data_IF_923337464908
#
_entry.id   IF_923337464908
#
_cell.length_a   1.000
_cell.length_b   1.000
_cell.length_c   1.000
_cell.angle_alpha   90.00
_cell.angle_beta   90.00
_cell.angle_gamma   90.00
#
_symmetry.space_group_name_H-M   'P 1'
#
loop_
_entity.id
_entity.type
_entity.pdbx_description
1 polymer ?
#
# COMPACT_ATOMS: atom_id res chain seq x y z
N UNK A 1 15.94 -15.94 -0.60
CA UNK A 1 16.76 -15.06 0.73
C UNK A 1 17.89 -14.22 0.50
N UNK A 2 17.52 -13.40 0.19
CA UNK A 2 18.43 -12.06 -0.55
C UNK A 2 19.30 -12.05 1.27
N UNK A 3 20.52 -11.85 0.88
CA UNK A 3 21.69 -12.32 1.73
C UNK A 3 21.75 -10.84 2.91
N UNK A 4 21.28 -11.50 4.00
CA UNK A 4 21.54 -10.36 5.32
C UNK A 4 23.30 -10.13 4.87
N UNK A 5 23.34 -8.46 4.13
CA UNK A 5 24.97 -8.07 4.42
C UNK A 5 25.16 -7.71 5.92
N UNK A 6 25.68 -8.87 6.45
CA UNK A 6 25.91 -8.20 7.78
C UNK A 6 27.04 -7.06 7.84
N UNK A 7 25.90 -6.10 8.26
CA UNK A 7 26.05 -4.68 8.81
C UNK A 7 27.08 -4.20 9.80
N UNK A 8 28.03 -3.43 9.89
CA UNK A 8 29.10 -3.52 11.17
C UNK A 8 27.89 -2.96 12.25
N UNK A 9 28.49 -3.58 13.55
CA UNK A 9 28.10 -3.41 14.44
C UNK A 9 27.41 -1.64 14.99
N UNK A 10 28.11 -1.06 14.58
CA UNK A 10 28.44 0.44 14.76
C UNK A 10 26.98 1.23 13.90
N UNK A 11 27.03 0.46 12.34
CA UNK A 11 25.95 1.35 11.65
C UNK A 11 24.41 1.13 12.39
N UNK A 12 24.09 0.74 12.48
CA UNK A 12 22.47 0.59 12.92
C UNK A 12 22.15 2.20 14.34
N UNK A 13 23.11 1.96 15.00
CA UNK A 13 22.81 3.28 15.99
C UNK A 13 22.76 4.59 15.65
N UNK A 14 24.13 4.63 14.76
CA UNK A 14 24.39 5.09 13.52
C UNK A 14 23.29 6.05 12.89
N UNK A 15 22.74 4.88 12.06
CA UNK A 15 21.37 4.96 11.64
C UNK A 15 20.18 6.04 11.95
N UNK A 16 20.00 5.11 13.17
CA UNK A 16 18.89 5.44 14.10
C UNK A 16 19.32 7.11 14.47
N UNK A 17 20.49 7.26 15.16
CA UNK A 17 20.63 8.79 14.91
C UNK A 17 20.60 10.32 14.30
N UNK A 18 21.03 9.16 12.87
CA UNK A 18 20.77 10.71 11.46
C UNK A 18 19.61 10.56 11.35
N UNK A 19 18.39 9.14 11.34
CA UNK A 19 17.35 9.18 10.77
C UNK A 19 16.13 10.39 11.82
N UNK A 20 16.81 10.47 13.21
CA UNK A 20 16.43 11.29 14.70
C UNK A 20 16.62 12.92 13.92
N UNK A 21 17.85 13.06 13.53
CA UNK A 21 18.32 14.43 12.87
C UNK A 21 17.64 14.76 12.22
N UNK A 22 17.06 14.44 10.99
CA UNK A 22 16.62 14.18 9.49
C UNK A 22 18.04 14.95 9.04
N UNK A 23 17.61 14.98 7.25
CA UNK A 23 19.02 15.34 6.60
C UNK A 23 19.64 16.38 6.35
N UNK A 24 19.47 17.38 6.84
CA UNK A 24 20.14 19.11 6.53
C UNK A 24 20.72 18.89 7.66
N UNK A 25 20.38 18.91 9.32
CA UNK A 25 21.40 18.36 10.33
C UNK A 25 22.52 17.73 10.19
N UNK A 26 22.16 16.38 9.87
CA UNK A 26 23.20 15.69 9.25
C UNK A 26 24.28 16.08 8.62
N UNK A 27 23.81 16.69 7.05
CA UNK A 27 24.78 17.00 6.54
C UNK A 27 25.82 18.40 6.62
N UNK A 28 25.60 18.77 8.36
CA UNK A 28 25.89 19.94 8.73
C UNK A 28 26.88 19.10 9.63
N UNK A 29 26.70 18.29 10.34
CA UNK A 29 27.66 17.66 11.16
C UNK A 29 28.58 17.05 10.39
N UNK A 30 28.42 16.28 9.18
CA UNK A 30 29.19 15.68 8.44
C UNK A 30 30.18 16.95 7.81
N UNK A 31 30.01 18.02 7.37
CA UNK A 31 30.66 18.95 6.86
C UNK A 31 31.62 19.64 8.29
N UNK A 32 31.27 19.60 9.72
CA UNK A 32 31.97 20.47 10.76
C UNK A 32 33.17 19.11 10.89
N UNK A 33 32.63 17.80 10.95
CA UNK A 33 33.59 16.80 11.32
C UNK A 33 34.70 16.71 10.23
N UNK A 34 34.55 16.72 8.61
CA UNK A 34 35.15 16.71 7.85
C UNK A 34 36.27 17.50 8.00
N UNK A 35 35.95 18.93 7.79
CA UNK A 35 36.93 20.17 8.34
C UNK A 35 37.80 19.91 9.65
N UNK A 36 37.15 19.35 10.77
CA UNK A 36 38.10 19.07 11.78
C UNK A 36 39.38 18.16 11.33
N UNK A 37 39.09 17.02 11.02
CA UNK A 37 39.74 16.21 10.09
C UNK A 37 40.64 16.75 9.23
N UNK A 38 40.30 17.80 8.55
CA UNK A 38 41.20 18.24 7.78
C UNK A 38 42.11 18.89 8.21
N UNK A 39 42.03 19.71 9.08
CA UNK A 39 42.63 20.83 9.91
C UNK A 39 43.68 19.96 11.02
N UNK A 40 42.88 19.37 11.75
CA UNK A 40 44.02 18.05 12.14
C UNK A 40 45.14 17.56 11.32
N UNK A 41 44.76 17.01 10.17
CA UNK A 41 46.02 16.29 9.68
C UNK A 41 46.90 17.57 8.92
N UNK A 42 46.49 18.33 8.65
CA UNK A 42 47.26 19.65 8.65
C UNK A 42 47.97 19.98 9.23
N UNK A 43 47.61 20.12 10.42
CA UNK A 43 48.43 20.70 11.85
C UNK A 43 49.77 19.27 11.99
N UNK A 44 49.06 18.51 11.71
CA UNK A 44 50.38 16.90 12.15
C UNK A 44 51.63 17.19 11.00
N UNK A 45 50.82 17.29 9.51
CA UNK A 45 51.85 17.43 8.48
C UNK A 45 53.00 18.24 8.83
N UNK A 46 52.32 19.93 9.51
CA UNK A 46 53.57 20.80 9.41
C UNK A 46 54.18 20.57 10.67
N UNK A 47 53.76 19.96 11.58
CA UNK A 47 54.23 19.48 12.86
C UNK A 47 55.34 18.60 12.46
N UNK A 48 55.21 17.45 11.66
CA UNK A 48 56.15 16.37 11.40
C UNK A 48 57.14 17.05 10.12
N UNK A 49 56.55 17.65 9.17
CA UNK A 49 57.74 18.61 8.07
C UNK A 49 58.72 19.67 8.91
N UNK A 50 58.22 20.30 10.11
CA UNK A 50 59.51 21.10 10.92
C UNK A 50 59.20 22.65 10.15
N UNK A 51 58.73 22.56 8.62
CA UNK A 51 58.63 24.15 8.25
C UNK A 51 57.11 24.31 7.60
N UNK A 52 56.87 25.64 8.01
CA UNK A 52 55.28 26.28 7.19
C UNK A 52 54.89 26.95 8.51
N UNK A 53 54.03 27.91 7.79
CA UNK A 53 53.15 28.49 9.18
C UNK A 53 51.85 27.95 9.31
N UNK A 54 51.68 27.19 10.83
CA UNK A 54 50.81 26.81 11.12
C UNK A 54 49.27 27.20 10.98
N UNK A 55 49.27 28.78 11.17
CA UNK A 55 47.87 29.55 11.16
C UNK A 55 47.54 29.21 9.85
N UNK A 56 48.29 29.68 8.57
CA UNK A 56 47.56 29.92 7.45
C UNK A 56 47.38 28.18 6.85
N UNK A 57 48.38 27.25 7.17
CA UNK A 57 47.87 26.00 7.04
C UNK A 57 46.13 25.68 7.41
N UNK A 58 46.23 26.08 8.37
CA UNK A 58 45.10 25.14 9.29
C UNK A 58 43.84 26.21 8.57
N UNK A 59 43.69 27.72 8.13
CA UNK A 59 43.11 28.18 7.53
C UNK A 59 42.77 27.55 6.26
N UNK A 60 43.68 27.16 5.27
CA UNK A 60 43.68 26.74 4.29
C UNK A 60 42.51 25.32 4.07
N UNK A 61 43.01 24.59 5.27
CA UNK A 61 42.55 23.49 5.47
C UNK A 61 41.20 23.08 5.87
N UNK A 62 41.18 24.45 6.57
CA UNK A 62 39.36 24.54 7.01
C UNK A 62 38.91 24.97 5.48
N UNK A 63 39.22 25.76 5.21
CA UNK A 63 38.57 26.25 3.37
C UNK A 63 38.30 25.44 2.69
N UNK A 64 39.45 24.34 2.67
CA UNK A 64 39.07 23.39 1.49
C UNK A 64 38.46 22.20 1.91
N UNK A 65 38.71 21.78 3.37
CA UNK A 65 37.61 20.87 3.97
C UNK A 65 36.37 20.98 4.14
N UNK A 66 35.59 22.42 4.11
CA UNK A 66 34.44 23.02 4.44
C UNK A 66 34.01 22.61 3.09
N UNK A 67 34.49 22.94 1.77
CA UNK A 67 33.76 23.48 0.56
C UNK A 67 33.91 22.28 0.45
N UNK A 68 34.80 21.39 0.21
CA UNK A 68 35.14 19.80 -0.65
C UNK A 68 33.56 18.95 0.25
N UNK A 69 33.49 18.92 1.56
CA UNK A 69 32.02 18.32 2.12
C UNK A 69 31.41 18.97 2.22
N UNK A 70 30.82 20.30 1.81
CA UNK A 70 29.49 20.78 1.24
C UNK A 70 29.03 20.08 0.18
N UNK A 71 30.18 20.37 -1.06
CA UNK A 71 29.82 20.03 -2.20
C UNK A 71 29.53 17.87 -2.31
N UNK A 72 30.55 17.86 -1.80
CA UNK A 72 29.94 16.55 -1.66
C UNK A 72 28.52 15.65 -0.94
N UNK A 73 28.51 16.47 -0.13
CA UNK A 73 26.91 16.18 0.77
C UNK A 73 25.87 16.86 -0.18
N UNK A 74 25.82 18.02 -0.60
CA UNK A 74 24.98 18.11 -1.34
C UNK A 74 24.72 17.58 -3.06
N UNK A 75 26.13 16.99 -3.40
CA UNK A 75 25.95 16.06 -4.40
C UNK A 75 24.90 14.45 -3.61
N UNK A 76 25.63 14.04 -2.56
CA UNK A 76 24.64 13.24 -2.13
C UNK A 76 23.02 13.00 -2.12
N UNK A 77 22.87 14.17 -1.32
CA UNK A 77 21.35 15.00 -0.93
C UNK A 77 20.67 14.60 -2.62
N UNK A 78 21.14 15.30 -3.58
CA UNK A 78 20.80 15.20 -4.29
C UNK A 78 20.45 14.29 -5.94
N UNK A 79 21.30 13.32 -5.35
CA UNK A 79 21.17 11.72 -5.87
C UNK A 79 20.32 11.46 -4.86
N UNK A 80 20.45 11.07 -3.90
CA UNK A 80 19.01 10.95 -3.40
C UNK A 80 17.75 10.87 -3.11
N UNK A 81 17.75 12.56 -3.22
CA UNK A 81 16.30 13.00 -3.87
C UNK A 81 15.52 12.89 -5.16
N UNK A 82 17.23 12.63 -5.91
CA UNK A 82 16.67 11.91 -7.40
C UNK A 82 16.46 10.73 -7.42
N UNK A 83 16.97 9.85 -7.02
CA UNK A 83 16.50 8.27 -6.50
C UNK A 83 15.13 8.28 -6.26
N UNK A 84 14.92 8.65 -4.99
CA UNK A 84 13.66 9.16 -4.54
C UNK A 84 12.57 9.14 -5.19
N UNK A 85 12.49 10.17 -6.16
CA UNK A 85 11.56 10.60 -7.10
C UNK A 85 11.66 9.84 -8.16
N UNK A 86 12.77 8.70 -8.81
CA UNK A 86 12.68 8.09 -9.86
C UNK A 86 11.76 6.86 -8.95
N UNK A 87 12.11 6.09 -8.18
CA UNK A 87 11.18 5.33 -7.23
C UNK A 87 9.85 5.77 -7.01
N UNK A 88 9.20 6.50 -6.81
CA UNK A 88 8.11 7.36 -6.57
C UNK A 88 7.71 7.24 -7.67
N UNK A 89 8.51 7.91 -9.46
CA UNK A 89 7.85 7.54 -10.37
C UNK A 89 7.68 5.80 -11.04
N UNK A 90 8.11 5.05 -10.88
CA UNK A 90 7.85 3.43 -11.02
C UNK A 90 6.81 2.90 -10.70
N UNK A 91 6.91 3.37 -8.97
CA UNK A 91 5.62 2.91 -8.22
C UNK A 91 4.43 3.76 -8.64
N UNK A 92 4.28 5.06 -9.26
CA UNK A 92 3.12 5.66 -10.12
C UNK A 92 2.90 4.97 -10.97
N UNK A 93 3.62 3.90 -11.70
CA UNK A 93 3.37 3.56 -12.70
C UNK A 93 3.01 1.99 -12.45
N UNK A 94 3.44 1.34 -11.06
CA UNK A 94 2.35 0.31 -11.03
C UNK A 94 0.95 0.05 -10.77
N UNK A 95 0.86 -1.15 -11.70
CA UNK A 95 -1.17 -1.20 -12.05
C UNK A 95 -1.17 -2.24 -10.94
N UNK A 96 -0.34 -3.34 -10.40
CA UNK A 96 -0.68 -4.30 -10.05
C UNK A 96 0.05 -4.22 -8.34
N UNK A 97 -1.03 -5.03 -7.47
CA UNK A 97 -0.79 -5.00 -6.38
C UNK A 97 0.35 -5.67 -5.65
N UNK A 98 1.43 -5.79 -5.29
CA UNK A 98 2.77 -6.73 -4.86
C UNK A 98 2.72 -7.87 -4.03
N UNK A 99 1.54 -8.07 -3.38
CA UNK A 99 1.33 -9.24 -2.56
C UNK A 99 0.25 -10.08 -3.03
N UNK A 100 -0.89 -9.63 -4.20
CA UNK A 100 -2.04 -10.52 -4.30
C UNK A 100 -1.89 -10.62 -5.78
N UNK A 101 -1.21 -10.02 -6.84
CA UNK A 101 -1.07 -9.65 -8.51
C UNK A 101 -2.42 -9.19 -8.52
N UNK A 102 -3.07 -9.12 -7.54
CA UNK A 102 -4.66 -8.11 -8.33
C UNK A 102 -4.18 -6.82 -8.96
N UNK A 103 -5.36 -5.84 -9.01
CA UNK A 103 -5.41 -4.63 -9.64
C UNK A 103 -5.28 -4.15 -8.53
N UNK A 104 -4.08 -2.80 -8.64
CA UNK A 104 -4.52 -2.02 -7.30
C UNK A 104 -5.39 -0.90 -7.46
N UNK A 105 -5.82 -0.32 -6.03
CA UNK A 105 -6.90 0.86 -6.33
C UNK A 105 -6.68 1.58 -7.87
N UNK A 106 -5.25 2.30 -7.94
CA UNK A 106 -5.21 3.25 -9.18
C UNK A 106 -5.51 2.60 -10.45
N UNK A 107 -4.85 1.22 -10.41
CA UNK A 107 -5.56 0.81 -12.15
C UNK A 107 -6.83 0.51 -12.22
N UNK A 108 -7.54 -0.27 -10.97
CA UNK A 108 -8.97 -0.32 -11.11
C UNK A 108 -9.86 0.75 -11.21
N UNK A 109 -9.62 1.96 -10.44
CA UNK A 109 -10.29 3.77 -10.73
C UNK A 109 -10.24 3.96 -12.29
N UNK A 110 -8.97 3.48 -12.86
CA UNK A 110 -8.48 3.80 -14.14
C UNK A 110 -9.58 2.97 -15.54
N UNK A 111 -9.40 1.97 -14.94
CA UNK A 111 -10.57 0.79 -16.15
C UNK A 111 -11.72 0.82 -15.56
N UNK A 112 -11.88 1.00 -14.31
CA UNK A 112 -13.74 1.01 -14.14
C UNK A 112 -14.32 2.44 -14.32
N UNK A 113 -13.85 3.90 -14.38
CA UNK A 113 -14.17 5.09 -14.90
C UNK A 113 -14.51 5.28 -16.23
N UNK A 114 -13.94 4.44 -17.43
CA UNK A 114 -14.35 4.12 -18.47
C UNK A 114 -15.64 3.63 -18.67
N UNK A 115 -15.93 2.24 -18.05
CA UNK A 115 -16.48 1.09 -18.35
C UNK A 115 -18.22 1.74 -17.28
N UNK A 116 -17.57 2.44 -15.91
CA UNK A 116 -18.86 3.43 -15.72
C UNK A 116 -19.60 4.17 -16.04
N UNK A 117 -18.73 5.34 -16.84
CA UNK A 117 -19.11 6.29 -18.02
C UNK A 117 -20.26 5.50 -19.19
N UNK A 118 -19.56 4.67 -19.95
CA UNK A 118 -20.30 3.41 -21.10
C UNK A 118 -21.53 3.16 -20.54
N UNK A 119 -21.37 2.73 -18.94
CA UNK A 119 -22.81 1.75 -18.44
C UNK A 119 -23.87 2.79 -18.11
N UNK A 120 -23.74 3.99 -18.08
CA UNK A 120 -24.01 5.54 -17.51
C UNK A 120 -24.70 5.88 -18.68
N UNK A 121 -24.09 6.21 -19.60
CA UNK A 121 -24.82 6.53 -20.66
C UNK A 121 -25.25 5.53 -21.98
N UNK A 122 -25.43 4.32 -22.22
CA UNK A 122 -26.11 3.73 -22.83
C UNK A 122 -27.41 2.77 -21.84
N UNK A 123 -27.19 3.17 -20.34
CA UNK A 123 -28.62 2.72 -19.18
C UNK A 123 -28.06 1.17 -18.88
N UNK A 124 -26.55 0.11 -19.44
CA UNK A 124 -26.64 -1.25 -19.47
C UNK A 124 -26.35 -0.59 -17.79
N UNK A 125 -26.78 -2.21 -17.08
CA UNK A 125 -26.70 -2.39 -15.56
C UNK A 125 -25.57 -2.81 -15.58
N UNK A 126 -24.53 -2.55 -14.46
CA UNK A 126 -23.45 -2.62 -13.35
C UNK A 126 -23.34 -2.34 -12.36
N UNK A 127 -22.74 -3.18 -11.45
CA UNK A 127 -22.36 -3.17 -10.27
C UNK A 127 -21.13 -2.90 -9.78
N UNK A 128 -21.35 -2.58 -8.48
CA UNK A 128 -19.72 -2.85 -7.48
C UNK A 128 -20.09 -3.09 -6.28
N UNK A 129 -19.37 -4.41 -5.85
CA UNK A 129 -19.09 -5.02 -4.65
C UNK A 129 -17.63 -5.02 -3.71
N UNK A 130 -17.66 -4.60 -3.00
CA UNK A 130 -16.68 -4.10 -1.92
C UNK A 130 -16.40 -5.45 -0.90
N UNK A 131 -15.68 -6.21 -0.49
CA UNK A 131 -15.09 -7.23 0.20
C UNK A 131 -13.87 -6.57 1.49
N UNK A 132 -14.55 -6.99 2.31
CA UNK A 132 -13.84 -6.63 3.78
C UNK A 132 -13.02 -8.16 4.37
N UNK A 133 -12.28 -8.16 4.68
CA UNK A 133 -11.86 -9.54 5.37
C UNK A 133 -11.86 -9.47 6.83
N UNK A 134 -12.97 -10.20 7.50
CA UNK A 134 -13.32 -10.09 9.09
C UNK A 134 -12.62 -10.52 10.00
N UNK A 135 -12.44 -9.53 10.99
CA UNK A 135 -11.07 -9.60 12.13
C UNK A 135 -9.79 -9.75 11.38
N UNK A 136 -9.46 -9.25 10.52
CA UNK A 136 -7.90 -9.27 9.55
C UNK A 136 -6.88 -8.99 10.73
N UNK A 137 -7.33 -8.01 10.92
CA UNK A 137 -6.04 -6.97 12.23
C UNK A 137 -5.96 -8.43 13.56
N UNK A 138 -6.98 -9.05 14.02
CA UNK A 138 -6.89 -9.76 15.34
C UNK A 138 -5.98 -11.16 14.35
N UNK A 139 -5.94 -11.65 13.25
CA UNK A 139 -5.65 -12.39 12.63
C UNK A 139 -4.23 -11.68 12.78
N UNK A 140 -3.71 -10.65 12.54
CA UNK A 140 -2.36 -10.50 12.29
C UNK A 140 -1.58 -10.41 13.62
N UNK A 141 -2.79 -9.70 14.91
CA UNK A 141 -1.96 -9.50 16.33
C UNK A 141 -1.64 -11.18 16.52
N UNK A 142 -2.59 -12.16 16.38
CA UNK A 142 -2.94 -13.52 16.95
C UNK A 142 -0.79 -14.63 16.47
N UNK A 143 -1.38 -14.07 14.68
CA UNK A 143 -0.35 -15.22 13.91
C UNK A 143 0.32 -14.66 13.03
N UNK A 144 0.39 -13.17 13.43
CA UNK A 144 1.68 -12.27 12.25
C UNK A 144 1.09 -12.04 11.10
N UNK A 145 2.04 -10.97 10.77
CA UNK A 145 2.00 -10.41 8.94
C UNK A 145 2.29 -11.87 8.59
N UNK A 146 3.01 -12.44 8.24
CA UNK A 146 3.07 -13.35 7.11
C UNK A 146 2.06 -14.53 7.30
N UNK A 147 1.21 -14.22 8.39
CA UNK A 147 -0.17 -15.29 8.01
C UNK A 147 -1.13 -14.73 7.39
N UNK A 148 -1.20 -12.93 7.77
CA UNK A 148 -2.12 -12.33 7.16
C UNK A 148 -1.92 -11.83 5.50
N UNK A 149 -0.78 -12.01 5.03
CA UNK A 149 -0.07 -11.94 3.74
C UNK A 149 -0.60 -13.17 3.17
N UNK A 150 -0.65 -14.05 3.63
CA UNK A 150 -0.69 -15.35 3.12
C UNK A 150 -2.74 -15.66 2.86
N UNK A 151 -2.89 -14.79 3.75
CA UNK A 151 -4.44 -15.00 3.48
C UNK A 151 -5.24 -14.24 2.93
N UNK A 152 -4.16 -12.77 2.53
CA UNK A 152 -4.77 -11.84 1.38
C UNK A 152 -4.72 -12.39 0.40
N UNK A 153 -3.43 -13.65 -0.12
CA UNK A 153 -3.14 -14.21 -1.42
C UNK A 153 -4.27 -15.26 -1.84
N UNK A 154 -4.98 -15.85 -0.77
CA UNK A 154 -5.93 -17.10 -0.60
C UNK A 154 -7.47 -16.38 -1.19
N UNK A 155 -7.83 -15.03 -0.24
CA UNK A 155 -8.82 -14.60 -0.45
C UNK A 155 -9.10 -13.90 -2.13
N UNK A 156 -7.44 -13.44 -2.70
CA UNK A 156 -7.72 -13.23 -3.89
C UNK A 156 -7.84 -14.20 -4.79
N UNK A 157 -7.43 -15.02 -4.40
CA UNK A 157 -7.00 -16.17 -5.69
C UNK A 157 -8.92 -16.57 -5.85
N UNK A 158 -9.55 -17.04 -4.81
CA UNK A 158 -10.81 -17.73 -4.51
C UNK A 158 -11.51 -16.50 -5.06
N UNK A 159 -11.24 -15.13 -4.87
CA UNK A 159 -12.41 -14.39 -5.62
C UNK A 159 -12.01 -14.29 -6.87
N UNK A 160 -10.95 -13.99 -7.53
CA UNK A 160 -10.39 -14.33 -8.87
C UNK A 160 -11.36 -15.48 -9.82
N UNK A 161 -11.22 -16.73 -9.01
CA UNK A 161 -11.62 -17.86 -9.87
C UNK A 161 -12.93 -17.59 -9.78
N UNK A 162 -14.05 -17.01 -8.83
CA UNK A 162 -15.44 -16.75 -9.27
C UNK A 162 -15.88 -16.02 -10.08
N UNK A 163 -14.87 -14.93 -10.83
CA UNK A 163 -15.52 -13.94 -11.86
C UNK A 163 -15.07 -14.19 -13.25
N UNK A 164 -15.76 -13.48 -13.99
CA UNK A 164 -15.39 -13.59 -15.33
C UNK A 164 -14.58 -13.00 -16.19
N UNK A 165 -14.23 -13.26 -17.00
CA UNK A 165 -12.86 -12.22 -17.44
C UNK A 165 -13.34 -10.61 -18.02
N UNK A 166 -14.84 -10.01 -17.98
CA UNK A 166 -14.99 -8.72 -17.91
C UNK A 166 -14.85 -8.14 -16.81
N UNK A 167 -14.53 -8.81 -15.96
CA UNK A 167 -15.09 -8.55 -14.21
C UNK A 167 -13.61 -7.38 -14.12
N UNK A 168 -13.73 -7.04 -13.11
CA UNK A 168 -12.14 -6.05 -12.89
C UNK A 168 -12.25 -6.72 -10.93
N UNK A 169 -11.27 -7.08 -10.76
CA UNK A 169 -10.84 -7.44 -9.32
C UNK A 169 -9.71 -6.53 -9.04
N UNK A 170 -9.72 -6.14 -7.72
CA UNK A 170 -8.67 -5.29 -6.97
C UNK A 170 -8.40 -5.52 -6.27
N UNK A 171 -7.20 -5.36 -5.46
CA UNK A 171 -7.07 -5.12 -3.77
C UNK A 171 -7.12 -3.37 -3.58
N UNK A 172 -8.06 -3.13 -3.03
CA UNK A 172 -8.62 -1.96 -2.60
C UNK A 172 -7.75 -1.32 -1.76
N UNK A 173 -7.69 -1.40 -0.18
CA UNK A 173 -7.06 -1.12 1.09
C UNK A 173 -6.15 -2.34 1.58
N UNK A 174 -5.96 -2.57 2.86
CA UNK A 174 -5.03 -3.56 3.56
C UNK A 174 -5.82 -4.68 3.36
N UNK A 175 -7.38 -4.75 3.79
CA UNK A 175 -8.07 -5.91 4.07
C UNK A 175 -9.35 -5.79 2.76
N UNK A 176 -9.29 -4.74 2.22
CA UNK A 176 -10.10 -4.73 1.20
C UNK A 176 -9.87 -5.24 -0.15
N UNK A 177 -11.15 -5.48 -0.94
CA UNK A 177 -10.94 -6.03 -2.25
C UNK A 177 -12.29 -5.27 -2.89
N UNK A 178 -12.04 -4.98 -4.32
CA UNK A 178 -13.17 -4.28 -5.04
C UNK A 178 -13.13 -5.05 -6.05
N UNK A 179 -14.40 -5.19 -6.69
CA UNK A 179 -15.13 -5.69 -7.96
C UNK A 179 -16.01 -5.01 -8.65
N UNK A 180 -15.39 -4.56 -9.93
CA UNK A 180 -16.67 -3.95 -10.51
C UNK A 180 -17.12 -5.31 -11.90
N UNK A 181 -18.87 -4.99 -11.74
CA UNK A 181 -19.06 -5.97 -12.65
C UNK A 181 -19.86 -5.24 -13.94
N UNK A 182 -18.94 -5.17 -14.79
CA UNK A 182 -19.74 -4.78 -15.97
C UNK A 182 -20.94 -5.50 -16.18
N UNK A 183 -22.11 -5.04 -17.01
CA UNK A 183 -23.19 -6.10 -17.43
C UNK A 183 -23.96 -6.99 -16.56
N UNK A 184 -23.93 -6.55 -15.65
CA UNK A 184 -24.43 -7.32 -14.49
C UNK A 184 -25.85 -6.44 -13.79
N UNK A 185 -26.64 -7.53 -13.29
CA UNK A 185 -27.77 -6.92 -12.88
C UNK A 185 -28.22 -7.24 -11.67
N UNK A 186 -28.44 -6.67 -10.41
CA UNK A 186 -28.73 -6.87 -9.37
C UNK A 186 -28.70 -8.39 -8.65
N UNK A 187 -29.51 -9.07 -9.06
CA UNK A 187 -29.37 -10.34 -8.68
C UNK A 187 -28.00 -11.16 -9.11
N UNK A 188 -27.77 -11.05 -10.57
CA UNK A 188 -26.29 -11.50 -10.64
C UNK A 188 -25.28 -11.22 -10.18
N UNK A 189 -25.37 -9.69 -9.29
CA UNK A 189 -24.14 -9.11 -8.48
C UNK A 189 -24.18 -9.75 -7.29
N UNK A 190 -25.29 -9.81 -6.73
CA UNK A 190 -25.77 -10.82 -5.28
C UNK A 190 -24.98 -12.01 -5.33
N UNK A 191 -25.46 -13.07 -6.36
CA UNK A 191 -25.31 -14.21 -6.61
C UNK A 191 -23.51 -13.93 -6.66
N UNK A 192 -23.09 -12.88 -7.39
CA UNK A 192 -21.36 -13.40 -7.02
C UNK A 192 -20.80 -12.89 -6.02
N UNK A 193 -21.33 -12.25 -5.13
CA UNK A 193 -20.82 -11.64 -3.83
C UNK A 193 -21.41 -12.97 -3.14
N UNK A 194 -22.18 -13.49 -3.01
CA UNK A 194 -22.64 -14.36 -1.92
C UNK A 194 -21.65 -15.68 -2.56
N UNK A 195 -21.34 -16.13 -4.29
CA UNK A 195 -20.62 -17.09 -3.88
C UNK A 195 -19.00 -17.11 -3.45
N UNK A 196 -18.64 -15.98 -3.59
CA UNK A 196 -17.33 -15.31 -3.08
C UNK A 196 -17.40 -15.78 -1.85
N UNK A 197 -18.59 -15.29 -0.68
CA UNK A 197 -18.42 -15.16 0.68
C UNK A 197 -18.56 -16.65 1.13
N UNK A 198 -19.02 -17.70 0.42
CA UNK A 198 -18.81 -18.65 0.49
C UNK A 198 -18.01 -19.90 0.72
N UNK A 199 -17.12 -19.23 -1.03
CA UNK A 199 -15.80 -19.95 -0.87
C UNK A 199 -14.67 -19.38 -0.25
N UNK A 200 -15.06 -18.11 0.47
CA UNK A 200 -13.26 -17.66 1.40
C UNK A 200 -13.65 -18.18 2.84
N UNK A 201 -15.11 -18.57 3.20
CA UNK A 201 -16.14 -19.67 4.36
C UNK A 201 -15.55 -20.93 4.36
N UNK A 202 -15.44 -21.37 3.31
CA UNK A 202 -15.01 -22.63 3.02
C UNK A 202 -13.55 -22.92 2.91
N UNK A 203 -12.68 -21.97 2.78
CA UNK A 203 -11.02 -22.37 2.83
C UNK A 203 -10.82 -23.15 4.13
N UNK A 204 -9.79 -24.10 3.52
CA UNK A 204 -9.39 -24.57 4.36
C UNK A 204 -8.24 -24.19 4.86
N UNK A 205 -8.29 -22.44 5.68
CA UNK A 205 -6.81 -21.54 5.85
C UNK A 205 -6.12 -22.45 6.94
N UNK A 206 -5.22 -22.61 7.24
CA UNK A 206 -4.26 -23.45 8.57
C UNK A 206 -3.01 -22.44 8.31
N UNK A 207 -2.24 -22.15 9.88
CA UNK A 207 -1.23 -21.40 10.12
C UNK A 207 -0.67 -22.47 11.21
N UNK A 208 0.81 -22.78 10.78
CA UNK A 208 1.51 -23.33 11.70
C UNK A 208 0.65 -24.93 12.38
N UNK A 209 0.18 -25.33 11.64
CA UNK A 209 -0.80 -26.63 11.77
C UNK A 209 -1.86 -26.34 12.50
N UNK A 210 -2.70 -25.15 12.99
CA UNK A 210 -3.69 -24.41 13.73
C UNK A 210 -4.82 -23.88 12.25
N UNK A 211 -5.93 -24.88 12.17
CA UNK A 211 -7.32 -23.81 11.55
C UNK A 211 -7.23 -22.42 11.76
N UNK A 212 -7.29 -21.55 11.07
CA UNK A 212 -8.06 -19.97 11.01
C UNK A 212 -9.18 -19.75 10.29
N UNK A 213 -10.51 -19.83 11.32
CA UNK A 213 -11.22 -19.38 10.77
C UNK A 213 -11.87 -18.03 10.08
N UNK A 214 -11.88 -17.68 8.55
CA UNK A 214 -12.23 -17.22 7.80
C UNK A 214 -13.60 -16.65 7.42
N UNK A 215 -13.60 -15.11 7.46
CA UNK A 215 -14.51 -15.31 6.59
C UNK A 215 -14.71 -13.71 5.75
N UNK A 216 -15.76 -12.79 5.36
CA UNK A 216 -15.74 -11.98 4.15
C UNK A 216 -17.11 -11.24 4.30
N UNK A 217 -17.23 -10.09 5.21
CA UNK A 217 -18.55 -8.81 4.64
C UNK A 217 -18.08 -8.63 3.70
N UNK A 218 -19.10 -8.44 3.00
CA UNK A 218 -19.62 -8.13 1.48
C UNK A 218 -20.58 -6.78 1.00
N UNK A 219 -20.40 -5.77 0.63
CA UNK A 219 -21.25 -4.73 0.32
C UNK A 219 -21.84 -4.90 -0.94
N UNK A 220 -22.59 -4.56 -1.26
CA UNK A 220 -22.66 -4.52 -3.37
C UNK A 220 -24.30 -3.55 -3.46
N UNK A 221 -23.56 -2.36 -4.50
CA UNK A 221 -24.40 -1.64 -5.01
C UNK A 221 -24.37 -1.79 -6.67
N UNK A 222 -25.40 -1.41 -7.04
CA UNK A 222 -25.99 -1.22 -8.77
C UNK A 222 -26.04 -0.04 -9.28
N UNK A 223 -25.39 0.19 -9.99
CA UNK A 223 -25.73 1.83 -10.85
C UNK A 223 -27.43 1.74 -11.07
N UNK A 224 -27.23 2.87 -10.22
CA UNK A 224 -28.84 3.63 -10.48
C UNK A 224 -29.14 5.23 -11.41
N UNK A 225 -29.65 5.47 -11.60
CA UNK A 225 -30.38 7.05 -12.58
C UNK A 225 -29.00 8.00 -11.84
N UNK A 226 -29.88 8.07 -10.37
CA UNK A 226 -29.51 8.98 -9.47
C UNK A 226 -28.01 9.24 -9.27
N UNK A 227 -27.09 7.66 -9.71
CA UNK A 227 -25.61 8.32 -9.03
C UNK A 227 -25.01 9.15 -10.18
N UNK A 228 -24.39 10.18 -9.87
CA UNK A 228 -23.63 11.42 -10.64
C UNK A 228 -22.34 11.05 -11.11
N UNK A 229 -21.73 10.68 -10.21
CA UNK A 229 -20.13 10.05 -9.95
C UNK A 229 -19.80 8.26 -9.28
N UNK A 230 -18.91 7.83 -10.01
CA UNK A 230 -18.41 6.83 -9.76
C UNK A 230 -18.33 6.56 -7.70
N UNK A 231 -18.40 8.21 -7.04
CA UNK A 231 -18.21 7.85 -6.01
C UNK A 231 -19.38 7.68 -5.31
N UNK A 232 -20.64 8.48 -6.06
CA UNK A 232 -21.95 7.88 -5.39
C UNK A 232 -22.19 6.36 -5.11
N UNK A 233 -21.74 5.70 -6.57
CA UNK A 233 -21.90 3.95 -6.48
C UNK A 233 -21.07 3.67 -5.26
N UNK A 234 -19.56 4.36 -4.69
CA UNK A 234 -19.14 3.77 -4.40
C UNK A 234 -19.43 4.00 -2.15
N UNK A 235 -20.14 5.08 -2.37
CA UNK A 235 -20.51 5.04 -1.38
C UNK A 235 -21.59 4.47 -1.03
N UNK A 236 -22.77 3.95 -1.61
CA UNK A 236 -23.82 3.20 -1.71
C UNK A 236 -23.04 1.94 -1.15
N UNK A 237 -21.99 1.12 -1.75
CA UNK A 237 -21.08 0.12 -1.91
C UNK A 237 -20.86 -0.20 -0.18
N UNK A 238 -19.94 1.04 0.19
CA UNK A 238 -19.87 1.09 1.88
C UNK A 238 -20.27 1.26 2.58
N UNK A 239 -21.34 2.05 2.10
CA UNK A 239 -22.82 1.85 3.23
C UNK A 239 -23.19 0.69 3.63
N UNK A 240 -23.31 -0.57 2.42
CA UNK A 240 -23.85 -1.90 2.67
C UNK A 240 -23.18 -2.71 3.07
N UNK A 241 -21.84 -2.58 2.86
CA UNK A 241 -20.58 -3.29 3.31
C UNK A 241 -20.39 -2.99 5.07
N UNK A 242 -20.87 -1.46 5.57
CA UNK A 242 -20.91 -1.03 6.58
C UNK A 242 -21.83 -1.73 7.41
N UNK A 243 -23.34 -1.92 7.14
CA UNK A 243 -24.46 -2.63 7.60
C UNK A 243 -24.19 -4.33 7.42
N UNK A 244 -23.55 -5.38 6.51
CA UNK A 244 -22.59 -5.81 6.86
C UNK A 244 -21.82 -6.20 7.57
N UNK A 245 -21.20 -5.83 8.32
CA UNK A 245 -20.23 -5.60 9.53
C UNK A 245 -20.86 -5.47 10.57
N UNK A 246 -21.76 -4.69 10.68
CA UNK A 246 -22.84 -4.37 11.95
C UNK A 246 -23.74 -5.22 12.56
N UNK A 247 -24.24 -6.45 11.22
CA UNK A 247 -24.80 -7.38 11.45
C UNK A 247 -24.55 -8.45 11.94
N UNK A 248 -23.37 -8.77 12.15
CA UNK A 248 -23.03 -9.83 12.56
C UNK A 248 -21.71 -10.45 12.02
N UNK A 249 -21.18 -9.59 10.58
CA UNK A 249 -20.16 -10.02 9.76
C UNK A 249 -20.41 -11.34 8.70
N UNK A 250 -19.65 -12.21 7.79
CA UNK A 250 -19.61 -13.50 7.36
C UNK A 250 -21.16 -13.19 6.18
N UNK A 251 -21.58 -11.80 5.92
CA UNK A 251 -22.56 -12.10 5.19
C UNK A 251 -22.34 -10.62 3.84
N UNK A 252 -23.36 -11.32 2.91
CA UNK A 252 -23.69 -10.11 1.76
C UNK A 252 -24.48 -9.18 2.19
N UNK A 253 -24.57 -7.47 2.01
CA UNK A 253 -25.67 -6.77 2.06
C UNK A 253 -25.88 -6.05 0.67
N UNK A 254 -27.36 -5.51 0.01
CA UNK A 254 -27.22 -4.63 -0.64
C UNK A 254 -27.20 -3.29 -0.25
N UNK A 255 -27.32 -2.16 -1.05
CA UNK A 255 -27.02 -0.94 -0.84
C UNK A 255 -28.64 -0.68 -1.15
N UNK A 256 -29.46 0.34 -0.39
CA UNK A 256 -30.74 0.36 -0.14
C UNK A 256 -31.53 0.77 -1.72
N UNK A 257 -32.27 0.68 -2.15
CA UNK A 257 -33.22 0.55 -3.43
C UNK A 257 -32.77 -0.37 -4.16
N UNK A 258 -31.91 -1.39 -4.16
CA UNK A 258 -31.47 -2.66 -4.89
C UNK A 258 -33.05 -3.30 -5.43
N UNK A 259 -33.46 -4.02 -4.82
CA UNK A 259 -34.71 -4.78 -4.83
C UNK A 259 -35.66 -4.28 -5.07
N UNK A 260 -36.62 -4.64 -5.86
CA UNK A 260 -37.85 -3.94 -5.03
C UNK A 260 -38.42 -5.10 -4.10
N UNK A 261 -38.88 -3.90 -2.52
CA UNK A 261 -39.67 -4.68 -1.54
C UNK A 261 -39.47 -6.31 -1.00
N UNK A 262 -38.83 -6.41 -0.23
CA UNK A 262 -38.73 -7.38 0.77
C UNK A 262 -37.77 -8.90 0.71
N UNK A 263 -36.26 -8.82 0.24
CA UNK A 263 -35.62 -9.89 0.21
C UNK A 263 -35.87 -10.82 1.50
N UNK A 264 -36.14 -10.32 2.42
CA UNK A 264 -35.85 -10.80 3.52
C UNK A 264 -36.67 -12.35 3.64
N UNK A 265 -38.05 -12.34 3.04
CA UNK A 265 -38.52 -13.47 3.19
C UNK A 265 -38.51 -14.95 2.29
N UNK A 266 -37.18 -14.78 1.64
CA UNK A 266 -36.46 -16.05 0.63
C UNK A 266 -35.71 -16.71 1.60
N UNK A 267 -35.11 -16.58 2.91
CA UNK A 267 -34.71 -17.59 3.42
C UNK A 267 -36.04 -17.80 5.25
N UNK A 268 -36.67 -18.08 4.39
CA UNK A 268 -37.30 -18.96 5.75
C UNK A 268 -37.02 -20.94 5.44
#
# INVERSE_FOLDING_TARGET
MPDRLDLPAWLPPLRAALQRLGPRPASWLFCAFVTLVCVALSQLLVSLMGRGDRPTAALVAAVCGFTLAALLSHCVLALLAHLDRALRFTARYATRDSLTGLCNRRQFLSLVEREWSLARRYQTPCALVLIDIDHFKHINEAFGHACGDMLLRQVAEVSGETLRQADVLARYGGEEFMIFLPHTDPLGALDVAERIRERVQALDFGWNAQPVPVSVSIGVAVLKVQHSSFDDLLNDADEALHLAKAEGRNCVRAAPGLLPGNFSALRA
#
